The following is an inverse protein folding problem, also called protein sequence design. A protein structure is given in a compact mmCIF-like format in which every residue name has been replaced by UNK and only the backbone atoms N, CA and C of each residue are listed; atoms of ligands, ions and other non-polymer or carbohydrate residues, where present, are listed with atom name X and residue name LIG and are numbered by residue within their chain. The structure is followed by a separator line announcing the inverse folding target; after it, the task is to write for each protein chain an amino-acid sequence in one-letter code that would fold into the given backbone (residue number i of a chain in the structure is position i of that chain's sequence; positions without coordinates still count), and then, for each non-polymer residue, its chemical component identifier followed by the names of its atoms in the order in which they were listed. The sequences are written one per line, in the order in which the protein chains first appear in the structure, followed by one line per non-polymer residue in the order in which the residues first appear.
data_IF_008450350211
#
_entry.id   IF_008450350211
#
_cell.length_a   1.000
_cell.length_b   1.000
_cell.length_c   1.000
_cell.angle_alpha   90.00
_cell.angle_beta   90.00
_cell.angle_gamma   90.00
#
_symmetry.space_group_name_H-M   'P 1'
#
loop_
_entity.id
_entity.type
_entity.pdbx_description
1 polymer ?
#
# COMPACT_ATOMS: atom_id res chain seq x y z
N UNK A 1 7.60 -22.61 17.16
CA UNK A 1 6.25 -21.69 17.31
C UNK A 1 5.90 -21.65 19.08
N UNK A 2 5.61 -20.77 19.69
CA UNK A 2 4.84 -20.63 20.91
C UNK A 2 3.73 -21.47 20.71
N UNK A 3 3.27 -22.27 22.26
CA UNK A 3 2.28 -22.82 22.89
C UNK A 3 1.09 -21.88 22.10
N UNK A 4 1.20 -20.94 22.35
CA UNK A 4 -0.24 -20.17 21.47
C UNK A 4 -0.65 -19.95 20.46
N UNK A 5 0.78 -19.96 19.50
CA UNK A 5 0.51 -20.37 18.24
C UNK A 5 0.00 -21.75 17.97
N UNK A 6 0.25 -22.52 18.52
CA UNK A 6 -0.22 -23.80 18.43
C UNK A 6 -2.03 -24.13 18.39
N UNK A 7 -2.11 -23.30 19.68
CA UNK A 7 -3.52 -22.94 19.96
C UNK A 7 -4.51 -22.41 19.39
N UNK A 8 -3.98 -21.50 18.75
CA UNK A 8 -4.64 -20.50 17.56
C UNK A 8 -4.55 -21.54 16.52
N UNK A 9 -3.49 -22.00 15.89
CA UNK A 9 -4.40 -22.98 14.71
C UNK A 9 -4.45 -24.08 14.58
N UNK A 10 -4.74 -24.59 16.17
CA UNK A 10 -6.08 -25.85 15.89
C UNK A 10 -7.67 -25.18 16.18
N UNK A 11 -7.16 -24.38 17.24
CA UNK A 11 -8.67 -23.58 17.44
C UNK A 11 -9.43 -23.20 15.74
N UNK A 12 -8.51 -22.54 14.98
CA UNK A 12 -8.86 -22.08 13.65
C UNK A 12 -9.20 -23.05 12.79
N UNK A 13 -8.40 -24.11 12.28
CA UNK A 13 -8.42 -25.26 11.84
C UNK A 13 -9.56 -26.22 12.24
N UNK A 14 -10.03 -26.55 13.68
CA UNK A 14 -11.53 -26.65 14.15
C UNK A 14 -12.68 -26.06 13.92
N UNK A 15 -12.54 -24.65 13.47
CA UNK A 15 -13.82 -23.44 12.97
C UNK A 15 -14.00 -22.70 14.04
N UNK A 16 -13.23 -22.56 15.23
CA UNK A 16 -13.87 -22.15 16.67
C UNK A 16 -12.66 -20.71 16.36
N UNK A 17 -13.73 -19.45 16.85
CA UNK A 17 -13.18 -18.51 16.87
C UNK A 17 -12.64 -18.02 18.10
N UNK A 18 -12.74 -18.32 18.74
CA UNK A 18 -11.78 -18.30 20.13
C UNK A 18 -10.89 -19.89 20.82
N UNK A 19 -9.95 -19.28 21.36
CA UNK A 19 -9.54 -20.44 22.90
C UNK A 19 -9.39 -19.94 23.73
N UNK A 20 -9.19 -21.09 24.64
CA UNK A 20 -8.93 -20.83 26.18
C UNK A 20 -8.02 -20.74 26.35
N UNK A 21 -6.96 -19.21 26.59
CA UNK A 21 -5.43 -19.03 27.37
C UNK A 21 -5.22 -19.85 28.64
N UNK A 22 -3.98 -21.41 28.55
CA UNK A 22 -4.05 -21.92 29.86
C UNK A 22 -3.36 -20.99 30.91
N UNK A 23 -3.08 -20.19 30.81
CA UNK A 23 -2.41 -19.19 31.94
C UNK A 23 -3.42 -18.24 32.46
N UNK A 24 -3.90 -17.79 31.51
CA UNK A 24 -4.90 -16.91 32.28
C UNK A 24 -6.16 -16.81 32.44
N UNK A 25 -6.55 -18.37 32.22
CA UNK A 25 -7.92 -18.34 31.75
C UNK A 25 -8.88 -17.46 31.03
N UNK A 26 -8.79 -16.43 29.73
CA UNK A 26 -9.32 -15.83 29.30
C UNK A 26 -9.67 -16.29 27.77
N UNK A 27 -10.86 -16.26 27.16
CA UNK A 27 -11.11 -16.47 25.75
C UNK A 27 -10.18 -15.44 25.13
N UNK A 28 -9.37 -15.94 24.33
CA UNK A 28 -8.12 -15.13 23.13
C UNK A 28 -8.96 -16.18 21.49
N UNK A 29 -9.48 -14.72 20.71
CA UNK A 29 -9.73 -14.40 19.81
C UNK A 29 -8.42 -15.19 18.56
N UNK A 30 -8.45 -15.86 17.52
CA UNK A 30 -8.31 -16.59 16.77
C UNK A 30 -7.80 -15.53 15.69
N UNK A 31 -6.76 -16.14 14.48
CA UNK A 31 -6.14 -15.33 13.52
C UNK A 31 -7.63 -15.11 12.78
N UNK A 32 -8.16 -16.69 12.46
CA UNK A 32 -8.67 -16.51 11.55
C UNK A 32 -10.27 -15.79 12.05
N UNK A 33 -10.72 -15.93 12.98
CA UNK A 33 -11.73 -14.98 13.65
C UNK A 33 -11.39 -13.34 13.69
N UNK A 34 -10.58 -12.77 14.05
CA UNK A 34 -10.10 -11.57 13.64
C UNK A 34 -10.04 -11.15 11.76
N UNK A 35 -9.53 -11.91 11.02
CA UNK A 35 -9.51 -11.53 9.35
C UNK A 35 -10.74 -11.41 9.14
N UNK A 36 -12.16 -12.19 9.94
CA UNK A 36 -13.49 -11.70 9.31
C UNK A 36 -13.87 -10.45 9.61
N UNK A 37 -13.16 -9.84 10.77
CA UNK A 37 -13.41 -8.56 10.78
C UNK A 37 -13.30 -7.54 10.22
N UNK A 38 -12.28 -7.77 8.82
CA UNK A 38 -11.59 -6.95 8.02
C UNK A 38 -10.52 -6.05 8.05
N UNK A 39 -10.26 -5.47 9.83
CA UNK A 39 -9.37 -4.78 9.97
C UNK A 39 -8.69 -4.83 11.09
N UNK A 40 -7.93 -4.08 11.35
CA UNK A 40 -7.40 -4.06 12.91
C UNK A 40 -7.80 -3.41 13.69
N UNK A 41 -8.11 -3.34 15.29
CA UNK A 41 -9.46 -3.12 15.57
C UNK A 41 -8.63 -2.50 16.73
N UNK A 42 -7.35 -2.21 16.82
CA UNK A 42 -6.65 -1.03 18.09
C UNK A 42 -6.47 -1.72 19.19
N UNK A 43 -7.12 -3.13 19.40
CA UNK A 43 -6.90 -3.50 21.10
C UNK A 43 -5.85 -4.74 21.28
N UNK A 44 -4.73 -4.63 20.51
CA UNK A 44 -3.37 -5.30 20.97
C UNK A 44 -3.78 -6.77 20.81
N UNK A 45 -4.66 -7.49 20.41
CA UNK A 45 -4.47 -8.88 19.92
C UNK A 45 -3.97 -9.84 19.79
N UNK A 46 -3.66 -10.87 20.52
CA UNK A 46 -2.39 -11.66 20.44
C UNK A 46 -2.04 -12.12 19.07
N UNK A 47 -3.12 -12.15 18.23
CA UNK A 47 -2.69 -13.20 16.85
C UNK A 47 -3.38 -11.80 15.83
N UNK A 48 -3.16 -11.35 15.68
CA UNK A 48 -3.71 -9.73 14.95
C UNK A 48 -3.33 -9.79 13.91
N UNK A 49 -3.81 -10.41 12.49
CA UNK A 49 -3.28 -10.87 11.29
C UNK A 49 -2.69 -9.68 10.83
N UNK A 50 -3.42 -8.36 10.62
CA UNK A 50 -3.24 -6.76 10.45
C UNK A 50 -1.76 -6.38 10.71
N UNK A 51 -0.88 -6.98 11.60
CA UNK A 51 -0.03 -6.53 12.23
C UNK A 51 0.20 -5.20 13.07
N UNK A 52 -1.16 -5.00 13.92
CA UNK A 52 -1.25 -4.16 14.66
C UNK A 52 -1.20 -2.62 14.21
N UNK A 53 -2.09 -3.04 12.78
CA UNK A 53 -1.30 -1.61 12.04
C UNK A 53 -2.39 -0.14 13.16
N UNK A 54 -3.89 -0.43 13.39
CA UNK A 54 -4.76 0.85 14.45
C UNK A 54 -3.81 1.00 16.27
N UNK A 55 -3.02 -0.27 16.18
CA UNK A 55 -2.43 -0.02 17.48
C UNK A 55 -1.15 0.98 17.88
N UNK A 56 -1.46 2.19 18.92
CA UNK A 56 -0.61 3.56 18.44
C UNK A 56 0.71 3.07 19.05
N UNK A 57 0.95 2.43 20.04
CA UNK A 57 1.97 2.06 20.84
C UNK A 57 1.87 0.18 21.10
N UNK A 58 2.25 -0.83 20.65
CA UNK A 58 1.75 -1.79 20.54
C UNK A 58 2.84 -2.44 21.36
N UNK A 59 2.31 -3.34 22.50
CA UNK A 59 3.02 -4.37 23.96
C UNK A 59 4.00 -4.90 23.45
N UNK A 60 5.35 -4.73 23.26
CA UNK A 60 6.48 -5.81 22.51
C UNK A 60 6.57 -5.11 20.99
N UNK A 61 6.90 -6.26 20.28
CA UNK A 61 7.14 -6.50 18.83
C UNK A 61 5.68 -6.46 17.81
N UNK A 62 5.85 -5.98 17.22
CA UNK A 62 4.36 -6.14 16.28
C UNK A 62 4.23 -7.78 15.47
N UNK A 63 3.60 -7.98 15.68
CA UNK A 63 3.02 -9.14 14.80
C UNK A 63 2.99 -9.10 13.40
N UNK A 64 3.90 -9.94 12.70
CA UNK A 64 4.07 -9.78 11.46
C UNK A 64 3.33 -10.47 10.57
N UNK A 65 2.89 -9.72 9.76
CA UNK A 65 1.88 -9.66 8.77
C UNK A 65 2.25 -10.97 7.71
N UNK A 66 2.05 -12.70 7.68
CA UNK A 66 2.38 -13.44 7.02
C UNK A 66 2.15 -13.87 6.11
N UNK A 67 0.83 -13.79 5.48
CA UNK A 67 0.17 -14.33 4.05
C UNK A 67 -0.71 -12.30 3.99
N UNK A 68 -0.95 -12.09 2.40
CA UNK A 68 -1.67 -11.28 1.85
C UNK A 68 -3.00 -10.91 2.67
N UNK A 69 -3.27 -9.59 3.32
CA UNK A 69 -4.28 -9.53 3.99
C UNK A 69 -4.99 -7.90 3.01
N UNK A 70 -6.22 -8.26 3.01
CA UNK A 70 -7.43 -7.24 2.07
C UNK A 70 -8.14 -6.95 3.46
N UNK A 71 -7.82 -5.40 3.34
CA UNK A 71 -8.54 -4.51 4.89
C UNK A 71 -9.65 -3.48 3.85
N UNK A 72 -10.94 -3.02 4.70
CA UNK A 72 -11.52 -2.24 3.90
C UNK A 72 -12.47 -2.35 3.02
N UNK A 73 -12.57 -3.90 2.79
CA UNK A 73 -13.40 -4.31 1.57
C UNK A 73 -14.95 -4.25 2.31
N UNK A 74 -15.36 -3.56 1.11
CA UNK A 74 -16.79 -3.54 0.79
C UNK A 74 -17.47 -3.98 0.20
N UNK A 75 -18.41 -5.42 0.01
CA UNK A 75 -19.19 -5.67 -1.05
C UNK A 75 -19.45 -4.97 -2.37
N UNK A 76 -19.16 -5.49 -3.93
CA UNK A 76 -19.47 -4.74 -4.91
C UNK A 76 -19.46 -5.82 -5.96
N UNK A 77 -20.22 -5.32 -6.47
CA UNK A 77 -20.65 -6.33 -8.37
C UNK A 77 -20.02 -6.12 -9.45
N UNK A 78 -19.06 -5.33 -9.29
CA UNK A 78 -18.41 -4.89 -10.66
C UNK A 78 -16.72 -5.63 -10.75
N UNK A 79 -16.26 -5.74 -11.44
CA UNK A 79 -14.82 -6.40 -11.96
C UNK A 79 -13.68 -6.10 -11.44
N UNK A 80 -12.76 -6.27 -10.88
CA UNK A 80 -11.46 -5.49 -10.14
C UNK A 80 -10.72 -4.86 -11.19
N UNK A 81 -10.38 -3.50 -10.86
CA UNK A 81 -8.91 -3.27 -11.42
C UNK A 81 -7.88 -3.38 -9.70
N UNK A 82 -6.70 -3.69 -10.40
CA UNK A 82 -5.37 -4.01 -9.00
C UNK A 82 -4.41 -2.63 -8.99
N UNK A 83 -4.67 -1.38 -8.40
CA UNK A 83 -4.01 -0.34 -8.78
C UNK A 83 -2.63 -0.58 -7.24
N UNK A 84 -1.28 -1.02 -8.10
CA UNK A 84 -0.10 -0.91 -7.73
C UNK A 84 0.22 0.47 -6.65
N UNK A 85 0.01 0.30 -5.36
CA UNK A 85 -0.07 1.35 -4.52
C UNK A 85 1.31 1.86 -4.03
N UNK A 86 2.20 2.60 -4.39
CA UNK A 86 3.43 3.18 -3.78
C UNK A 86 2.93 4.28 -2.65
N UNK A 87 2.04 4.76 -2.47
CA UNK A 87 1.73 5.86 -1.54
C UNK A 87 2.14 7.29 -2.26
N UNK A 88 2.87 7.42 -3.20
CA UNK A 88 3.67 8.42 -3.87
C UNK A 88 2.93 9.53 -4.81
N UNK A 89 3.35 10.47 -5.61
CA UNK A 89 2.42 11.18 -6.62
C UNK A 89 1.62 10.39 -7.64
N UNK A 90 2.08 9.30 -7.61
CA UNK A 90 1.96 9.11 -9.23
C UNK A 90 1.06 8.04 -9.45
N UNK A 91 1.20 7.01 -8.46
CA UNK A 91 0.29 5.81 -8.15
C UNK A 91 -0.91 7.08 -7.65
N UNK A 92 -0.43 8.06 -6.57
CA UNK A 92 -2.21 8.96 -6.45
C UNK A 92 -3.11 9.88 -7.31
N UNK A 93 -2.42 10.25 -8.66
CA UNK A 93 -2.66 10.26 -9.89
C UNK A 93 -3.30 9.48 -10.25
N UNK A 94 -2.69 8.33 -10.67
CA UNK A 94 -3.20 7.22 -11.34
C UNK A 94 -4.88 6.66 -10.54
N UNK A 95 -4.85 6.89 -9.10
CA UNK A 95 -6.09 6.67 -8.34
C UNK A 95 -7.07 7.86 -8.43
N UNK A 96 -6.47 8.59 -8.95
CA UNK A 96 -8.01 9.94 -9.35
C UNK A 96 -7.88 9.82 -10.33
N UNK A 97 -7.51 9.12 -11.51
CA UNK A 97 -8.10 9.22 -12.71
C UNK A 97 -8.85 7.43 -12.52
N UNK A 98 -8.54 6.74 -11.62
CA UNK A 98 -9.41 5.52 -12.15
C UNK A 98 -10.59 5.57 -11.01
N UNK A 99 -10.88 6.76 -10.25
CA UNK A 99 -11.59 7.17 -9.46
C UNK A 99 -12.69 8.09 -10.20
N UNK A 100 -12.09 8.79 -10.81
CA UNK A 100 -13.16 9.50 -11.81
C UNK A 100 -13.81 8.65 -13.08
N UNK A 101 -13.32 7.77 -13.63
CA UNK A 101 -13.78 6.47 -14.06
C UNK A 101 -14.67 5.92 -13.32
N UNK A 102 -15.00 5.99 -12.45
CA UNK A 102 -16.12 5.15 -11.36
C UNK A 102 -15.28 3.26 -11.19
N UNK A 103 -14.29 2.97 -11.34
CA UNK A 103 -13.96 1.94 -11.53
C UNK A 103 -14.01 1.40 -10.03
N UNK A 104 -14.10 0.33 -9.89
CA UNK A 104 -14.09 -0.99 -8.59
C UNK A 104 -12.41 -1.12 -8.35
N UNK A 105 -12.00 -0.22 -7.85
CA UNK A 105 -10.43 -0.65 -7.02
C UNK A 105 -10.08 -1.03 -6.03
N UNK A 106 -8.93 -1.93 -6.12
CA UNK A 106 -8.23 -2.62 -4.60
C UNK A 106 -6.94 -2.18 -4.66
N UNK A 107 -6.42 -1.00 -3.96
CA UNK A 107 -4.68 -1.01 -3.90
C UNK A 107 -4.03 -2.06 -3.50
N UNK A 108 -3.09 -2.54 -3.90
CA UNK A 108 -1.89 -3.27 -3.89
C UNK A 108 -0.68 -2.71 -3.30
N UNK A 109 -0.32 -3.00 -2.13
CA UNK A 109 0.92 -2.71 -1.91
C UNK A 109 2.06 -3.70 -0.99
N UNK A 110 2.61 -3.75 -1.74
CA UNK A 110 4.01 -5.51 -1.58
C UNK A 110 5.20 -4.16 -0.61
N UNK A 111 5.45 -5.18 0.74
CA UNK A 111 6.34 -4.34 1.81
C UNK A 111 7.17 -5.52 2.20
N UNK A 112 8.10 -4.92 2.89
CA UNK A 112 9.38 -5.73 3.75
C UNK A 112 8.67 -6.66 4.46
N UNK A 113 8.24 -7.73 4.91
CA UNK A 113 7.40 -8.49 6.55
C UNK A 113 8.04 -7.95 7.36
N UNK A 114 9.85 -7.78 7.26
CA UNK A 114 10.79 -7.84 8.72
C UNK A 114 10.74 -6.22 9.26
N UNK A 115 10.17 -5.06 8.11
CA UNK A 115 10.93 -3.63 8.09
C UNK A 115 9.23 -3.27 8.25
N UNK A 116 8.37 -3.92 7.92
CA UNK A 116 7.14 -2.81 8.02
C UNK A 116 7.54 -2.11 6.62
N UNK A 117 7.97 -1.86 5.97
CA UNK A 117 8.34 -0.49 4.84
C UNK A 117 7.89 -1.12 3.41
N UNK A 118 7.35 -0.45 2.88
CA UNK A 118 7.33 -0.53 1.41
C UNK A 118 8.84 -0.32 0.32
N UNK A 119 9.58 -1.36 0.08
CA UNK A 119 11.14 -1.13 0.14
C UNK A 119 11.74 -0.10 -0.33
N UNK A 120 11.32 0.89 -1.64
CA UNK A 120 11.92 1.49 -2.76
C UNK A 120 11.58 2.91 -2.00
N UNK A 121 10.76 2.89 -1.55
CA UNK A 121 9.68 4.58 -0.64
C UNK A 121 9.99 4.77 0.69
N UNK A 122 10.76 3.62 1.18
CA UNK A 122 10.47 3.72 2.26
C UNK A 122 9.49 4.37 3.11
N UNK A 123 8.42 3.45 3.24
CA UNK A 123 7.40 4.28 3.37
C UNK A 123 6.70 3.15 4.93
N UNK A 124 6.08 3.56 6.06
CA UNK A 124 5.75 2.50 6.53
C UNK A 124 4.15 2.05 6.17
N UNK A 125 3.55 1.02 6.32
CA UNK A 125 2.21 0.36 5.88
C UNK A 125 1.64 1.42 6.65
N UNK A 126 1.51 1.80 7.80
CA UNK A 126 0.25 2.03 8.26
C UNK A 126 -0.12 3.57 7.96
N UNK A 127 1.20 3.99 7.32
CA UNK A 127 0.50 5.44 6.43
C UNK A 127 0.02 5.07 5.38
N UNK A 128 0.46 3.70 4.37
CA UNK A 128 -0.27 3.31 3.51
C UNK A 128 -1.64 2.87 3.76
N UNK A 129 -2.32 2.27 4.89
CA UNK A 129 -3.40 2.25 5.11
C UNK A 129 -4.33 3.30 5.90
N UNK A 130 -3.64 4.82 5.96
CA UNK A 130 -4.16 5.71 6.24
C UNK A 130 -4.56 6.43 5.05
N UNK A 131 -3.61 6.30 4.24
CA UNK A 131 -4.19 6.94 2.46
C UNK A 131 -5.15 5.94 1.95
N UNK A 132 -5.18 4.64 2.26
CA UNK A 132 -6.41 3.79 1.63
C UNK A 132 -7.87 4.38 2.52
N UNK A 133 -7.32 4.40 3.90
CA UNK A 133 -8.55 4.81 4.63
C UNK A 133 -9.15 6.23 4.30
N UNK A 134 -8.23 7.04 4.08
CA UNK A 134 -8.97 8.60 3.48
C UNK A 134 -9.22 8.55 2.23
N UNK A 135 -8.79 7.61 1.07
CA UNK A 135 -9.61 7.59 0.17
C UNK A 135 -10.67 6.58 -0.21
N UNK A 136 -10.76 6.02 1.06
CA UNK A 136 -12.22 5.27 0.75
C UNK A 136 -11.85 3.88 0.02
N UNK A 137 -10.56 3.82 -0.16
CA UNK A 137 -10.16 2.44 -1.26
C UNK A 137 -10.05 1.18 -0.73
N UNK A 138 -10.51 0.43 -0.58
CA UNK A 138 -9.61 -1.55 -0.19
C UNK A 138 -8.33 -1.14 -0.48
N UNK A 139 -7.90 -2.01 0.71
CA UNK A 139 -6.12 -2.06 -0.10
C UNK A 139 -5.68 -4.03 0.91
N UNK A 140 -5.05 -4.65 -0.17
CA UNK A 140 -4.51 -5.37 -0.09
C UNK A 140 -2.85 -5.06 0.29
N UNK A 141 -2.34 -5.63 1.85
CA UNK A 141 -0.79 -5.73 1.82
C UNK A 141 -0.28 -6.76 1.64
N UNK A 142 0.94 -6.67 1.13
CA UNK A 142 1.18 -7.83 0.44
C UNK A 142 2.68 -8.01 1.12
N UNK A 143 3.12 -9.08 1.96
CA UNK A 143 4.28 -9.22 3.05
C UNK A 143 5.48 -10.01 2.14
N UNK A 144 6.57 -9.55 1.93
CA UNK A 144 7.78 -9.92 1.23
C UNK A 144 8.49 -10.58 1.95
N UNK A 145 8.77 -11.67 1.95
CA UNK A 145 9.99 -12.14 2.83
C UNK A 145 11.23 -12.01 2.42
N UNK A 146 12.55 -12.20 2.86
CA UNK A 146 13.79 -12.63 2.62
C UNK A 146 13.81 -13.69 1.47
N UNK A 147 14.18 -13.99 0.22
CA UNK A 147 13.97 -15.26 -0.86
C UNK A 147 13.10 -15.79 -0.86
N UNK A 148 11.76 -14.88 -0.80
CA UNK A 148 10.46 -15.28 -1.34
C UNK A 148 10.58 -14.76 -3.05
N UNK A 149 9.54 -15.58 -3.50
CA UNK A 149 9.68 -15.18 -5.42
C UNK A 149 8.48 -14.18 -5.63
N UNK A 150 8.94 -13.02 -5.79
CA UNK A 150 7.94 -11.85 -5.80
C UNK A 150 6.62 -11.84 -6.54
N UNK A 151 6.62 -12.57 -7.46
CA UNK A 151 5.80 -13.08 -8.94
C UNK A 151 4.54 -14.19 -8.03
N UNK A 152 5.44 -14.86 -7.12
CA UNK A 152 4.38 -15.91 -6.30
C UNK A 152 3.35 -15.12 -5.58
N UNK A 153 4.35 -14.08 -4.50
CA UNK A 153 3.84 -13.14 -3.60
C UNK A 153 2.69 -12.53 -4.10
N UNK A 154 2.32 -12.05 -5.26
CA UNK A 154 1.62 -11.00 -5.68
C UNK A 154 0.37 -12.42 -6.32
N UNK A 155 0.77 -13.22 -7.03
CA UNK A 155 -0.20 -14.52 -7.26
C UNK A 155 -0.73 -14.57 -6.08
N UNK A 156 -0.81 -15.01 -5.18
CA UNK A 156 -1.04 -15.03 -3.68
C UNK A 156 -1.89 -13.89 -3.07
N UNK A 157 -1.85 -12.68 -3.33
CA UNK A 157 -2.74 -11.98 -2.86
C UNK A 157 -4.08 -11.65 -3.83
N UNK A 158 -3.53 -12.16 -5.41
CA UNK A 158 -4.57 -11.86 -6.11
C UNK A 158 -5.71 -13.27 -5.78
N UNK A 159 -4.76 -14.84 -5.58
CA UNK A 159 -6.06 -15.12 -5.32
C UNK A 159 -6.81 -15.04 -3.84
N UNK A 160 -5.86 -14.35 -3.06
CA UNK A 160 -6.93 -13.80 -1.35
C UNK A 160 -7.67 -13.11 -1.73
N UNK A 161 -7.71 -11.94 -2.63
CA UNK A 161 -8.69 -10.89 -3.37
C UNK A 161 -9.73 -11.48 -3.51
N UNK A 162 -9.68 -12.81 -4.84
CA UNK A 162 -11.18 -13.05 -5.55
C UNK A 162 -11.38 -13.97 -4.60
N UNK A 163 -11.02 -14.76 -3.64
CA UNK A 163 -11.64 -15.56 -2.49
C UNK A 163 -12.35 -14.83 -1.78
N UNK A 164 -12.40 -13.63 -1.29
CA UNK A 164 -12.73 -12.94 -0.38
C UNK A 164 -13.63 -12.11 -1.17
N UNK A 165 -13.77 -11.42 -2.51
CA UNK A 165 -14.41 -10.71 -2.88
C UNK A 165 -15.40 -11.42 -3.43
N UNK A 166 -15.72 -12.12 -4.24
CA UNK A 166 -16.18 -13.24 -5.41
C UNK A 166 -15.69 -12.86 -6.72
N UNK A 167 -15.18 -12.02 -6.60
CA UNK A 167 -15.08 -11.15 -8.41
C UNK A 167 -13.45 -11.23 -8.79
N UNK A 168 -13.70 -11.33 -10.08
CA UNK A 168 -12.76 -11.61 -10.93
C UNK A 168 -11.57 -10.14 -11.00
N UNK A 169 -10.31 -10.27 -10.82
CA UNK A 169 -9.44 -9.32 -11.51
C UNK A 169 -9.06 -9.41 -12.96
N UNK A 170 -9.68 -8.24 -13.68
CA UNK A 170 -9.66 -7.78 -15.10
C UNK A 170 -7.96 -7.23 -15.58
N UNK A 171 -8.32 -6.32 -14.34
CA UNK A 171 -6.94 -5.50 -14.82
C UNK A 171 -5.75 -4.76 -14.13
N UNK A 172 -4.68 -4.93 -13.88
CA UNK A 172 -3.66 -4.61 -13.43
C UNK A 172 -3.35 -3.11 -13.64
N UNK A 173 -3.22 -2.27 -12.64
CA UNK A 173 -3.09 -0.69 -13.17
C UNK A 173 -1.31 -0.38 -12.65
N UNK A 174 -0.91 0.42 -12.80
CA UNK A 174 0.20 0.69 -12.59
C UNK A 174 0.87 2.75 -13.15
N UNK A 175 1.26 3.45 -12.34
CA UNK A 175 1.49 4.73 -12.28
C UNK A 175 2.89 4.93 -12.96
N UNK A 176 3.52 4.14 -13.84
CA UNK A 176 4.77 4.15 -14.36
C UNK A 176 4.28 5.53 -15.73
N UNK A 177 5.53 6.35 -15.56
CA UNK A 177 5.15 7.63 -16.43
C UNK A 177 6.18 7.18 -18.14
N UNK A 178 7.14 6.64 -17.97
CA UNK A 178 7.91 6.69 -19.41
C UNK A 178 9.10 5.34 -19.68
N UNK A 179 9.21 5.04 -18.01
CA UNK A 179 10.13 3.69 -18.53
C UNK A 179 9.49 2.54 -19.04
N UNK A 180 9.93 2.38 -20.65
CA UNK A 180 9.49 1.60 -21.44
C UNK A 180 9.79 0.19 -21.05
N UNK A 181 11.31 0.03 -20.44
CA UNK A 181 11.78 -1.11 -19.95
C UNK A 181 10.42 -1.52 -18.93
N UNK A 182 10.74 -1.07 -17.80
CA UNK A 182 9.75 -1.34 -16.92
C UNK A 182 8.04 -1.82 -17.12
N UNK A 183 7.40 -0.95 -18.37
CA UNK A 183 6.47 -0.70 -18.71
C UNK A 183 6.00 -2.49 -19.45
N UNK A 184 7.34 -2.99 -20.16
CA UNK A 184 7.84 -3.40 -21.33
C UNK A 184 7.60 -5.09 -20.13
N UNK A 185 8.35 -4.93 -19.31
CA UNK A 185 8.56 -6.19 -17.76
C UNK A 185 6.89 -5.92 -17.08
N UNK A 186 6.25 -5.69 -17.18
CA UNK A 186 4.97 -5.59 -16.27
C UNK A 186 3.91 -5.99 -17.40
N UNK A 187 3.92 -6.12 -18.61
CA UNK A 187 3.27 -6.66 -20.00
C UNK A 187 3.60 -7.96 -19.81
N UNK A 188 5.08 -8.37 -19.70
CA UNK A 188 5.51 -9.92 -19.77
C UNK A 188 5.14 -10.51 -18.91
N UNK A 189 5.67 -10.24 -17.77
CA UNK A 189 5.58 -10.43 -16.28
C UNK A 189 3.46 -10.67 -15.81
N UNK A 190 2.46 -10.04 -16.76
CA UNK A 190 1.46 -10.44 -16.21
C UNK A 190 0.75 -10.46 -17.41
N UNK A 191 1.13 -11.04 -18.18
CA UNK A 191 0.51 -11.76 -19.54
C UNK A 191 -0.95 -12.24 -19.55
N UNK A 192 -1.23 -12.77 -18.61
CA UNK A 192 -2.93 -13.28 -18.00
C UNK A 192 -3.85 -12.08 -17.77
N UNK A 193 -3.02 -11.13 -17.38
CA UNK A 193 -4.19 -9.85 -17.12
C UNK A 193 -4.17 -8.67 -18.23
N UNK A 194 -5.16 -7.83 -18.31
CA UNK A 194 -4.88 -6.56 -18.77
C UNK A 194 -4.13 -5.61 -18.27
N UNK A 195 -3.02 -5.08 -18.89
CA UNK A 195 -1.95 -4.39 -18.09
C UNK A 195 -2.22 -2.93 -18.57
N UNK A 196 -2.26 -2.09 -17.53
CA UNK A 196 -2.77 -0.43 -17.76
C UNK A 196 -1.80 0.66 -17.23
N UNK A 197 -1.41 1.46 -17.56
CA UNK A 197 -0.21 2.31 -17.13
C UNK A 197 -0.80 4.27 -18.02
N UNK A 198 -1.75 4.34 -17.39
CA UNK A 198 -2.47 5.37 -17.70
C UNK A 198 -2.02 6.85 -17.52
N UNK A 199 -0.75 7.03 -16.94
CA UNK A 199 0.32 7.84 -17.34
C UNK A 199 1.05 8.46 -18.26
N UNK A 200 1.28 7.07 -18.97
CA UNK A 200 2.40 6.67 -19.53
C UNK A 200 2.78 7.66 -20.92
N UNK A 201 3.32 8.52 -21.16
CA UNK A 201 3.95 9.30 -22.51
C UNK A 201 2.69 10.77 -22.26
N UNK A 202 2.46 10.98 -20.91
CA UNK A 202 1.70 11.95 -20.32
C UNK A 202 2.81 13.07 -20.32
N UNK A 203 2.59 14.19 -20.60
CA UNK A 203 3.83 15.30 -20.65
C UNK A 203 3.26 15.81 -19.27
N UNK A 204 4.77 15.74 -18.21
CA UNK A 204 5.00 16.40 -16.73
C UNK A 204 4.10 17.62 -16.86
N UNK A 205 4.20 18.71 -17.65
CA UNK A 205 3.19 20.14 -17.39
C UNK A 205 1.92 19.38 -17.30
N UNK A 206 0.88 18.82 -18.17
CA UNK A 206 -0.07 18.05 -17.38
C UNK A 206 -0.14 17.06 -16.08
N UNK A 207 0.39 16.30 -16.05
CA UNK A 207 0.89 15.55 -14.74
C UNK A 207 1.14 16.69 -13.39
N UNK A 208 1.82 17.77 -13.48
CA UNK A 208 2.45 18.31 -12.59
C UNK A 208 0.91 19.20 -12.00
N UNK A 209 0.55 20.17 -13.02
CA UNK A 209 -0.70 21.06 -13.05
C UNK A 209 -1.89 20.06 -12.38
N UNK A 210 -2.27 18.69 -12.82
CA UNK A 210 -2.96 18.11 -12.35
C UNK A 210 -2.95 17.51 -11.11
N UNK A 211 -1.78 17.92 -10.45
CA UNK A 211 -1.01 17.35 -9.05
C UNK A 211 -1.61 18.35 -8.02
N UNK A 212 -1.23 19.44 -8.42
CA UNK A 212 -1.00 20.66 -7.53
C UNK A 212 -2.77 20.84 -7.72
N UNK A 213 -3.80 20.60 -8.49
CA UNK A 213 -4.91 21.30 -8.40
C UNK A 213 -5.72 20.05 -7.38
N UNK A 214 -5.57 18.64 -7.92
CA UNK A 214 -6.18 17.67 -6.64
C UNK A 214 -4.97 17.40 -5.55
N UNK A 215 -4.19 18.51 -5.12
CA UNK A 215 -3.61 18.38 -4.08
C UNK A 215 -4.45 19.34 -2.94
N UNK A 216 -4.53 20.77 -3.38
CA UNK A 216 -5.36 21.33 -3.21
C UNK A 216 -6.81 21.21 -2.92
N UNK A 217 -7.77 20.85 -3.61
CA UNK A 217 -8.91 20.53 -3.76
C UNK A 217 -9.06 19.06 -2.82
N UNK A 218 -8.46 18.50 -2.28
CA UNK A 218 -8.13 17.06 -1.45
C UNK A 218 -7.76 17.65 -0.21
N UNK A 219 -7.15 18.82 0.23
CA UNK A 219 -6.80 18.92 1.46
C UNK A 219 -5.32 18.07 1.53
N UNK A 220 -4.38 18.03 0.96
CA UNK A 220 -3.24 16.57 0.66
C UNK A 220 -1.89 17.79 1.05
N UNK A 221 -0.64 16.66 1.70
CA UNK A 221 0.38 17.29 1.04
C UNK A 221 1.18 16.43 0.54
N UNK A 222 2.35 16.84 -0.14
CA UNK A 222 3.46 16.09 -0.66
C UNK A 222 4.73 15.94 -0.25
N UNK A 223 5.52 15.10 0.25
CA UNK A 223 6.70 15.16 0.62
C UNK A 223 7.54 14.24 0.17
N UNK A 224 8.77 14.45 0.49
CA UNK A 224 10.18 13.55 -0.09
C UNK A 224 9.61 12.38 1.24
N UNK A 225 9.72 11.31 0.49
CA UNK A 225 9.40 9.72 1.07
C UNK A 225 11.29 9.19 1.56
N UNK A 226 12.45 9.97 0.63
CA UNK A 226 13.21 9.11 0.90
C UNK A 226 14.30 11.09 0.66
N UNK A 227 15.52 10.49 1.14
CA UNK A 227 16.65 11.54 0.72
C UNK A 227 17.04 12.11 -0.47
N UNK A 228 17.27 13.36 -0.86
CA UNK A 228 17.57 13.35 -1.89
C UNK A 228 19.33 14.39 -2.19
N UNK A 229 20.45 13.44 -2.50
CA UNK A 229 21.25 14.08 -2.67
C UNK A 229 22.06 14.68 -4.17
N UNK A 230 22.06 16.04 -4.00
CA UNK A 230 22.96 16.98 -5.31
C UNK A 230 24.16 17.20 -4.77
N UNK A 231 25.07 17.31 -5.99
CA UNK A 231 26.76 17.74 -5.81
C UNK A 231 26.53 19.13 -3.86
N UNK A 232 25.45 19.85 -4.69
CA UNK A 232 25.55 21.23 -4.19
C UNK A 232 24.16 21.06 -2.16
N UNK A 233 23.61 20.33 -2.37
CA UNK A 233 22.56 20.34 -1.95
C UNK A 233 21.79 18.70 -1.25
N UNK A 234 21.27 18.70 -0.11
CA UNK A 234 20.55 17.97 0.33
C UNK A 234 19.49 18.10 0.85
N UNK A 235 18.65 16.99 0.14
CA UNK A 235 16.81 17.25 0.50
C UNK A 235 16.56 16.37 1.58
N UNK A 236 16.62 16.35 3.22
CA UNK A 236 15.56 16.03 4.01
C UNK A 236 14.58 15.21 3.63
N UNK A 237 14.29 14.01 4.31
CA UNK A 237 13.02 13.14 4.25
C UNK A 237 11.92 13.99 4.74
N UNK A 238 10.75 14.19 4.24
CA UNK A 238 10.29 14.94 5.51
C UNK A 238 9.69 16.73 4.33
N UNK A 239 10.89 16.74 3.65
CA UNK A 239 10.96 18.33 2.73
C UNK A 239 9.74 18.03 1.58
N UNK A 240 9.10 19.39 1.80
CA UNK A 240 7.30 19.40 0.93
C UNK A 240 7.99 19.37 -0.81
N UNK A 241 7.19 18.10 -1.42
CA UNK A 241 7.19 18.04 -2.92
C UNK A 241 6.24 19.58 -3.17
N UNK A 242 6.41 20.58 -4.01
CA UNK A 242 5.51 21.93 -4.32
C UNK A 242 6.08 22.15 -5.36
N UNK A 243 5.74 23.37 -6.37
CA UNK A 243 6.08 24.15 -7.16
C UNK A 243 7.03 24.71 -7.08
N UNK A 244 7.83 24.61 -5.97
CA UNK A 244 9.13 26.10 -5.47
C UNK A 244 10.02 24.73 -5.32
N UNK A 245 10.12 23.26 -5.06
CA UNK A 245 10.92 22.26 -4.82
C UNK A 245 11.29 21.64 -6.20
N UNK A 246 10.38 21.35 -7.22
CA UNK A 246 10.10 21.34 -8.68
C UNK A 246 10.90 21.70 -9.91
N UNK A 247 10.49 23.34 -9.80
CA UNK A 247 11.67 24.52 -10.30
C UNK A 247 13.16 24.30 -9.00
N UNK A 248 13.70 24.30 -8.35
CA UNK A 248 14.69 23.96 -7.73
C UNK A 248 15.05 22.77 -8.25
N UNK A 249 14.54 21.59 -8.56
CA UNK A 249 14.75 20.54 -9.29
C UNK A 249 15.78 20.48 -10.34
N UNK A 250 14.58 21.02 -11.14
CA UNK A 250 14.81 21.48 -12.77
C UNK A 250 16.17 22.18 -12.94
N UNK A 251 16.20 23.24 -12.16
CA UNK A 251 17.47 24.28 -12.28
C UNK A 251 19.19 23.24 -11.81
N UNK A 252 19.01 22.06 -11.33
CA UNK A 252 19.89 21.21 -10.95
C UNK A 252 19.85 20.24 -11.96
N UNK A 253 19.30 20.11 -13.40
CA UNK A 253 18.67 19.05 -13.87
C UNK A 253 18.51 17.67 -13.35
N UNK A 254 18.01 17.28 -12.46
CA UNK A 254 16.78 16.61 -11.71
C UNK A 254 15.88 16.57 -12.12
N UNK A 255 15.25 15.34 -12.89
CA UNK A 255 13.86 15.22 -12.85
C UNK A 255 12.95 15.91 -12.49
N UNK A 256 11.80 16.42 -13.14
CA UNK A 256 10.59 17.28 -12.07
C UNK A 256 9.56 16.15 -11.45
N UNK A 257 9.80 15.05 -12.10
CA UNK A 257 8.86 13.80 -11.36
C UNK A 257 9.77 13.19 -10.57
N UNK A 258 11.13 12.84 -10.94
CA UNK A 258 11.74 12.10 -9.84
C UNK A 258 11.89 10.68 -10.05
N UNK A 259 11.62 10.44 -11.64
CA UNK A 259 11.71 9.08 -12.47
C UNK A 259 12.69 8.66 -12.71
N UNK A 260 13.99 9.25 -12.74
CA UNK A 260 15.45 8.81 -12.61
C UNK A 260 16.19 8.21 -11.47
N UNK A 261 15.43 7.69 -10.50
CA UNK A 261 15.25 7.13 -8.94
C UNK A 261 16.36 8.33 -8.11
N UNK A 262 16.06 9.87 -8.49
CA UNK A 262 16.70 10.72 -7.98
C UNK A 262 16.13 10.69 -6.08
N UNK A 263 14.67 10.11 -6.12
CA UNK A 263 13.94 9.83 -4.57
C UNK A 263 12.59 9.93 -5.03
N UNK A 264 11.99 9.71 -3.98
CA UNK A 264 10.41 9.23 -3.72
C UNK A 264 9.46 10.28 -3.28
N UNK A 265 8.30 10.18 -2.93
CA UNK A 265 7.07 11.14 -2.40
C UNK A 265 6.23 10.35 -1.78
N UNK A 266 5.77 10.93 -0.66
CA UNK A 266 4.73 10.33 0.38
C UNK A 266 3.39 11.54 0.31
N UNK A 267 2.22 10.93 -0.61
CA UNK A 267 1.27 11.66 -0.02
C UNK A 267 0.36 11.27 0.83
N UNK A 268 -0.09 12.67 1.97
CA UNK A 268 -0.79 12.26 3.10
C UNK A 268 -1.83 13.52 3.24
N UNK A 269 -3.31 13.44 3.94
CA UNK A 269 -4.04 14.27 4.19
C UNK A 269 -3.22 15.54 5.08
N UNK A 270 -3.19 16.75 4.87
CA UNK A 270 -2.90 17.76 5.67
C UNK A 270 -3.16 18.05 7.07
N UNK A 271 -2.34 17.81 8.11
CA UNK A 271 -2.74 18.14 9.51
C UNK A 271 -3.60 19.13 9.46
N UNK A 272 -4.62 18.98 10.28
CA UNK A 272 -5.51 20.21 10.46
C UNK A 272 -4.65 21.09 11.89
N UNK A 273 -4.37 22.11 11.42
CA UNK A 273 -3.88 23.17 12.73
C UNK A 273 -4.26 23.08 13.53
N UNK A 274 -3.94 22.69 14.91
CA UNK A 274 -4.55 22.74 16.08
C UNK A 274 -4.67 24.24 16.62
#
# INVERSE_FOLDING_TARGET
MSNFDELNLQASANGFDTYKDPISGYQVLTSEALLKKGKCCGNSCRHCPFGHLNVENPFGERQLIKHPVLINWVANTNALDILFWSGGKDSFLTLMQLMEEKKNIILLTSFGALTNRVSIQDVDIKDIAKQAEFFKVPLCLVPLYPNTDYKERIEEAFRVIEEKTGLEIKRLVFGDLHLRDIKKWRVDTWSDYEVSTPLFDVSYEVLLSKLWKLVEEKQLAISLSTEIKLPHLTLPVGTPFDPYLVHQLELQGVDRMLENGEGHTLVLPKQKSQ
#
